data_IF_239374355262
#
_entry.id   IF_239374355262
#
_cell.length_a   1.000
_cell.length_b   1.000
_cell.length_c   1.000
_cell.angle_alpha   90.00
_cell.angle_beta   90.00
_cell.angle_gamma   90.00
#
_symmetry.space_group_name_H-M   'P 1'
#
loop_
_entity.id
_entity.type
_entity.pdbx_description
1 polymer ?
#
# COMPACT_ATOMS: atom_id res chain seq x y z
N UNK A 1 4.82 23.41 2.22
CA UNK A 1 4.11 21.78 2.49
C UNK A 1 2.90 22.19 1.93
N UNK A 2 2.16 21.65 0.88
CA UNK A 2 0.46 21.84 0.82
C UNK A 2 -0.48 21.17 2.19
N UNK A 3 -0.97 22.04 3.01
CA UNK A 3 -1.49 21.97 4.43
C UNK A 3 -2.37 21.01 3.25
N UNK A 4 -3.23 21.85 2.52
CA UNK A 4 -4.44 20.77 1.59
C UNK A 4 -4.32 19.66 1.53
N UNK A 5 -2.84 19.12 1.09
CA UNK A 5 -2.63 17.62 1.17
C UNK A 5 -2.64 16.72 2.60
N UNK A 6 -1.96 17.53 3.51
CA UNK A 6 -1.48 16.54 4.59
C UNK A 6 -3.13 16.87 5.58
N UNK A 7 -4.43 17.88 4.94
CA UNK A 7 -5.23 17.13 5.89
C UNK A 7 -6.17 16.64 4.99
N UNK A 8 -5.92 16.12 3.76
CA UNK A 8 -6.68 15.30 2.97
C UNK A 8 -6.18 14.39 3.31
N UNK A 9 -4.92 13.97 3.41
CA UNK A 9 -4.10 12.75 3.88
C UNK A 9 -4.67 11.91 5.40
N UNK A 10 -4.81 12.98 6.34
CA UNK A 10 -4.99 12.76 7.61
C UNK A 10 -6.50 12.66 7.57
N UNK A 11 -7.46 12.94 6.86
CA UNK A 11 -8.79 12.53 7.08
C UNK A 11 -8.81 11.50 6.23
N UNK A 12 -8.46 10.94 5.44
CA UNK A 12 -8.15 8.81 4.71
C UNK A 12 -7.96 8.73 5.92
N UNK A 13 -6.63 8.67 6.68
CA UNK A 13 -6.35 7.51 7.62
C UNK A 13 -6.93 7.45 8.44
N UNK A 14 -7.78 8.57 9.25
CA UNK A 14 -8.83 8.36 10.04
C UNK A 14 -10.05 7.82 9.85
N UNK A 15 -10.30 8.09 8.88
CA UNK A 15 -12.09 7.37 7.67
C UNK A 15 -11.01 5.21 7.51
N UNK A 16 -9.69 5.14 7.27
CA UNK A 16 -9.21 3.81 7.26
C UNK A 16 -9.49 2.99 8.49
N UNK A 17 -8.52 3.75 9.39
CA UNK A 17 -8.47 3.62 11.10
C UNK A 17 -10.11 3.41 11.55
N UNK A 18 -11.08 4.16 11.38
CA UNK A 18 -12.20 3.69 11.00
C UNK A 18 -12.92 2.16 10.94
N UNK A 19 -12.65 2.23 9.44
CA UNK A 19 -12.84 0.90 8.91
C UNK A 19 -12.14 -0.34 9.54
N UNK A 20 -10.98 -0.24 10.34
CA UNK A 20 -10.71 -1.03 11.14
C UNK A 20 -10.93 -1.29 12.64
N UNK A 21 -11.68 0.04 12.94
CA UNK A 21 -12.46 -0.59 14.36
C UNK A 21 -13.78 -1.12 14.17
N UNK A 22 -14.31 -0.66 12.95
CA UNK A 22 -15.77 -1.64 12.63
C UNK A 22 -15.38 -3.13 12.64
N UNK A 23 -14.35 -3.40 11.93
CA UNK A 23 -14.16 -5.09 11.46
C UNK A 23 -13.40 -5.55 13.30
N UNK A 24 -12.68 -4.74 13.58
CA UNK A 24 -12.58 -5.11 14.93
C UNK A 24 -14.02 -5.84 15.80
N UNK A 25 -14.40 -4.66 15.62
CA UNK A 25 -15.86 -5.14 16.32
C UNK A 25 -16.65 -6.26 15.84
N UNK A 26 -16.63 -6.20 14.66
CA UNK A 26 -18.02 -7.24 13.97
C UNK A 26 -17.30 -8.81 13.58
N UNK A 27 -15.83 -8.79 13.41
CA UNK A 27 -15.29 -9.98 13.11
C UNK A 27 -15.20 -11.08 14.34
N UNK A 28 -15.04 -10.72 15.41
CA UNK A 28 -14.51 -11.49 16.71
C UNK A 28 -16.09 -12.10 17.22
N UNK A 29 -15.87 -13.92 17.29
CA UNK A 29 -17.20 -14.35 18.14
C UNK A 29 -17.59 -14.00 19.85
N UNK A 30 -16.57 -13.09 20.16
CA UNK A 30 -16.47 -13.28 21.59
C UNK A 30 -16.51 -11.58 21.51
N UNK A 31 -16.96 -11.13 23.19
CA UNK A 31 -16.70 -9.96 23.48
C UNK A 31 -14.94 -9.00 23.19
N UNK A 32 -15.07 -8.03 22.67
CA UNK A 32 -13.94 -7.33 22.83
C UNK A 32 -13.60 -6.13 23.41
N UNK A 33 -13.06 -5.94 24.38
CA UNK A 33 -12.93 -4.43 24.87
C UNK A 33 -13.20 -3.09 24.08
N UNK A 34 -13.69 -1.96 24.31
CA UNK A 34 -13.67 -0.52 23.50
C UNK A 34 -12.13 -0.50 23.74
N UNK A 35 -11.45 -0.18 24.74
CA UNK A 35 -10.05 -0.07 24.80
C UNK A 35 -9.46 -0.76 23.98
N UNK A 36 -9.64 -2.02 23.72
CA UNK A 36 -8.51 -3.10 23.00
C UNK A 36 -8.84 -2.71 21.30
N UNK A 37 -10.18 -2.43 20.89
CA UNK A 37 -10.52 -2.21 19.46
C UNK A 37 -10.10 -0.54 19.13
N UNK A 38 -9.73 0.36 20.07
CA UNK A 38 -9.64 2.12 20.03
C UNK A 38 -7.98 1.50 19.83
N UNK A 39 -7.29 1.00 20.23
CA UNK A 39 -5.86 0.43 20.45
C UNK A 39 -5.49 -0.27 18.82
N UNK A 40 -6.38 -1.59 18.54
CA UNK A 40 -6.17 -1.76 17.10
C UNK A 40 -6.33 -0.58 16.00
N UNK A 41 -7.46 0.24 16.05
CA UNK A 41 -7.80 1.50 15.32
C UNK A 41 -6.42 2.37 14.83
N UNK A 42 -5.76 2.74 16.01
CA UNK A 42 -4.96 3.89 16.42
C UNK A 42 -3.54 2.95 15.46
N UNK A 43 -3.55 1.96 16.19
CA UNK A 43 -2.04 0.89 15.73
C UNK A 43 -2.19 1.14 14.06
N UNK A 44 -3.70 0.42 13.39
CA UNK A 44 -3.75 -0.01 11.76
C UNK A 44 -3.88 1.55 11.40
N UNK A 45 -4.74 2.58 11.78
CA UNK A 45 -3.87 3.84 11.49
C UNK A 45 -2.58 5.02 11.29
N UNK A 46 -1.80 4.36 11.95
CA UNK A 46 0.16 4.71 12.13
C UNK A 46 0.25 3.94 10.65
N UNK A 47 0.43 2.24 11.11
CA UNK A 47 0.51 1.68 9.93
C UNK A 47 0.30 2.14 8.45
N UNK A 48 -1.30 2.41 8.06
CA UNK A 48 -1.38 2.77 6.84
C UNK A 48 -0.97 4.31 6.64
N UNK A 49 -0.74 5.33 7.55
CA UNK A 49 -0.14 6.62 7.20
C UNK A 49 1.51 5.86 6.69
N UNK A 50 2.02 4.86 7.21
CA UNK A 50 3.29 4.74 7.04
C UNK A 50 3.75 4.21 5.55
N UNK A 51 2.45 3.18 5.34
CA UNK A 51 2.67 2.52 3.68
C UNK A 51 2.10 3.66 2.71
N UNK A 52 1.42 4.73 3.44
CA UNK A 52 0.85 5.74 2.19
C UNK A 52 2.46 6.67 1.65
N UNK A 53 3.09 6.81 3.25
CA UNK A 53 4.40 7.85 2.79
C UNK A 53 5.46 6.81 2.04
N UNK A 54 5.39 5.55 1.80
CA UNK A 54 6.38 4.67 0.92
C UNK A 54 6.01 4.51 -0.37
N UNK A 55 4.31 4.57 -0.40
CA UNK A 55 3.55 4.16 -1.69
C UNK A 55 4.41 4.78 -2.78
N UNK A 56 4.68 6.17 -2.98
CA UNK A 56 5.44 6.59 -3.98
C UNK A 56 6.75 5.70 -4.77
N UNK A 57 7.63 5.85 -4.04
CA UNK A 57 8.61 5.09 -3.55
C UNK A 57 8.77 3.57 -4.11
N UNK A 58 7.90 2.66 -3.60
CA UNK A 58 7.44 1.49 -4.31
C UNK A 58 7.12 1.67 -5.46
N UNK A 59 6.53 2.42 -5.87
CA UNK A 59 5.66 2.54 -7.48
C UNK A 59 6.80 2.66 -8.23
N UNK A 60 7.95 3.70 -8.20
CA UNK A 60 9.35 3.92 -8.60
C UNK A 60 9.79 2.48 -8.74
N UNK A 61 9.78 1.76 -7.66
CA UNK A 61 11.01 0.48 -8.23
C UNK A 61 10.34 -0.69 -8.86
N UNK A 62 8.61 -0.47 -8.71
CA UNK A 62 7.97 -1.58 -9.12
C UNK A 62 7.74 -1.30 -11.05
N UNK A 63 7.95 0.14 -11.47
CA UNK A 63 7.54 0.82 -12.84
C UNK A 63 9.34 -0.06 -13.41
N UNK A 64 10.62 0.49 -12.96
CA UNK A 64 11.83 0.31 -13.16
C UNK A 64 11.99 -1.30 -13.08
N UNK A 65 11.46 -2.41 -12.24
CA UNK A 65 11.63 -3.92 -12.26
C UNK A 65 10.87 -4.05 -13.35
N UNK A 66 9.85 -3.68 -13.79
CA UNK A 66 8.55 -4.28 -14.93
C UNK A 66 9.45 -3.51 -16.23
N UNK A 67 9.59 -2.50 -16.14
CA UNK A 67 10.60 -2.00 -17.76
C UNK A 67 11.83 -2.61 -17.98
N UNK A 68 12.70 -3.26 -16.84
CA UNK A 68 13.88 -3.66 -17.02
C UNK A 68 13.57 -5.20 -17.53
N UNK A 69 12.45 -5.70 -17.21
CA UNK A 69 11.92 -7.51 -17.23
C UNK A 69 11.27 -7.05 -19.10
N UNK A 70 10.79 -6.54 -19.17
CA UNK A 70 9.85 -6.34 -20.52
C UNK A 70 11.58 -6.31 -21.39
N UNK A 71 12.30 -5.15 -21.23
CA UNK A 71 13.21 -5.11 -22.13
C UNK A 71 14.12 -5.90 -22.47
N UNK A 72 14.59 -6.68 -21.56
CA UNK A 72 15.39 -7.33 -21.12
C UNK A 72 15.05 -9.16 -22.77
N UNK A 73 13.55 -9.03 -22.04
CA UNK A 73 12.99 -10.00 -22.87
C UNK A 73 12.69 -9.71 -24.47
N UNK A 74 12.51 -8.83 -24.80
CA UNK A 74 12.16 -7.90 -25.91
C UNK A 74 13.89 -8.25 -26.95
N UNK A 75 14.58 -7.90 -25.77
CA UNK A 75 16.17 -8.42 -26.51
C UNK A 75 16.62 -9.68 -26.62
N UNK A 76 16.32 -10.24 -26.05
CA UNK A 76 16.56 -11.78 -25.74
C UNK A 76 16.01 -12.61 -26.85
N UNK A 77 14.16 -12.36 -26.46
CA UNK A 77 13.80 -12.96 -28.06
C UNK A 77 13.98 -12.23 -29.64
N UNK A 78 15.34 -10.64 -29.44
CA UNK A 78 15.38 -10.39 -31.05
C UNK A 78 16.95 -11.15 -31.30
N UNK A 79 17.73 -11.59 -30.14
CA UNK A 79 18.86 -12.31 -30.46
C UNK A 79 18.53 -13.44 -30.68
N UNK A 80 17.77 -14.33 -30.03
CA UNK A 80 16.73 -15.76 -30.46
C UNK A 80 16.79 -15.81 -32.13
N UNK A 81 15.84 -14.77 -32.41
CA UNK A 81 15.96 -14.72 -33.96
C UNK A 81 16.93 -14.38 -35.09
N UNK A 82 18.33 -13.80 -34.45
CA UNK A 82 19.51 -13.79 -35.27
C UNK A 82 20.21 -14.83 -35.56
N UNK A 83 20.21 -15.62 -34.43
CA UNK A 83 20.94 -17.26 -34.38
C UNK A 83 20.25 -18.18 -35.19
N UNK A 84 18.56 -17.93 -35.58
CA UNK A 84 18.31 -18.88 -36.50
C UNK A 84 18.55 -18.75 -38.54
N UNK A 85 19.53 -17.70 -38.62
CA UNK A 85 20.13 -17.51 -39.65
C UNK A 85 21.31 -17.43 -40.45
#
# INVERSE_FOLDING_TARGET
MDLQKVARNLFKYFLEGAAVAIAAYYIPKRKVDMVEILMIAVTAGLTFLVLDMFSPEVGGGARLGAGLGIGLRAVSEGMNGEAQY
#
